data_IF_526669210136
#
_entry.id   IF_526669210136
#
_cell.length_a   1.000
_cell.length_b   1.000
_cell.length_c   1.000
_cell.angle_alpha   90.00
_cell.angle_beta   90.00
_cell.angle_gamma   90.00
#
_symmetry.space_group_name_H-M   'P 1'
#
loop_
_entity.id
_entity.type
_entity.pdbx_description
1 polymer ?
#
# COMPACT_ATOMS: atom_id res chain seq x y z
N UNK A 1 -0.30 7.38 7.15
CA UNK A 1 0.81 6.52 6.28
C UNK A 1 1.60 6.26 7.08
N UNK A 2 2.51 6.97 7.53
CA UNK A 2 3.89 6.73 8.25
C UNK A 2 3.44 6.22 10.32
N UNK A 3 2.21 5.88 10.26
CA UNK A 3 1.84 6.07 11.94
C UNK A 3 1.84 4.21 11.42
N UNK A 4 1.24 3.65 10.23
CA UNK A 4 0.90 1.87 9.98
C UNK A 4 2.22 1.19 9.80
N UNK A 5 2.31 0.09 10.82
CA UNK A 5 3.38 -0.63 10.60
C UNK A 5 3.21 -1.77 9.88
N UNK A 6 3.20 -2.02 8.32
CA UNK A 6 3.14 -2.79 7.53
C UNK A 6 3.51 -4.51 7.85
N UNK A 7 4.72 -4.28 8.85
CA UNK A 7 5.28 -5.71 9.51
C UNK A 7 4.10 -6.63 10.09
N UNK A 8 3.38 -5.52 11.22
CA UNK A 8 2.41 -6.45 11.83
C UNK A 8 1.50 -7.11 10.82
N UNK A 9 1.23 -6.73 9.78
CA UNK A 9 0.16 -7.62 8.61
C UNK A 9 1.05 -9.08 8.59
N UNK A 10 2.22 -8.44 7.89
CA UNK A 10 3.50 -9.73 7.99
C UNK A 10 3.61 -10.70 8.86
N UNK A 11 3.55 -9.99 9.79
CA UNK A 11 3.67 -11.03 11.14
C UNK A 11 2.38 -12.09 11.51
N UNK A 12 1.19 -11.86 10.95
CA UNK A 12 -0.13 -12.21 11.26
C UNK A 12 -0.06 -13.51 10.71
N UNK A 13 0.47 -13.00 9.76
CA UNK A 13 0.58 -14.31 8.24
C UNK A 13 2.10 -15.50 8.69
N UNK A 14 2.59 -14.93 9.51
CA UNK A 14 3.89 -15.44 9.80
C UNK A 14 5.02 -15.41 8.99
N UNK A 15 5.01 -16.62 8.10
CA UNK A 15 6.13 -16.89 7.10
C UNK A 15 4.89 -17.24 5.81
N UNK A 16 3.88 -16.88 5.45
CA UNK A 16 3.18 -17.13 4.38
C UNK A 16 2.31 -15.43 3.70
N UNK A 17 3.51 -14.47 3.91
CA UNK A 17 3.06 -13.12 3.44
C UNK A 17 4.40 -12.37 3.40
N UNK A 18 4.15 -11.47 2.50
CA UNK A 18 5.30 -10.82 1.87
C UNK A 18 4.97 -9.43 2.13
N UNK A 19 5.71 -8.34 2.58
CA UNK A 19 5.52 -6.34 2.71
C UNK A 19 5.79 -6.35 1.16
N UNK A 20 5.08 -6.06 0.69
CA UNK A 20 4.88 -5.00 -0.39
C UNK A 20 4.38 -3.41 -0.40
N UNK A 21 5.87 -3.22 -1.19
CA UNK A 21 6.35 -1.18 -1.31
C UNK A 21 5.04 -0.53 -2.82
N UNK A 22 4.89 -1.37 -3.05
CA UNK A 22 3.95 -0.72 -4.67
C UNK A 22 2.53 -1.86 -4.73
N UNK A 23 1.30 -0.61 -5.54
CA UNK A 23 0.49 -1.81 -5.39
C UNK A 23 0.39 -2.41 -6.29
N UNK A 24 1.32 -3.38 -6.62
CA UNK A 24 1.50 -4.25 -7.51
C UNK A 24 1.65 -5.85 -7.15
N UNK A 25 1.32 -6.54 -7.37
CA UNK A 25 1.99 -8.23 -7.07
C UNK A 25 3.13 -8.55 -7.43
N UNK A 26 3.88 -8.69 -6.39
CA UNK A 26 5.64 -8.83 -6.53
C UNK A 26 5.89 -10.00 -7.40
N UNK A 27 5.05 -10.76 -7.78
CA UNK A 27 5.19 -11.67 -8.81
C UNK A 27 4.63 -11.22 -10.46
N UNK A 28 4.43 -10.35 -10.61
CA UNK A 28 4.28 -9.40 -11.86
C UNK A 28 5.52 -9.12 -12.08
N UNK A 29 5.68 -9.20 -13.76
CA UNK A 29 7.09 -9.07 -14.60
C UNK A 29 7.60 -7.18 -14.39
N UNK A 30 5.71 -6.17 -14.23
CA UNK A 30 6.54 -5.05 -14.36
C UNK A 30 6.53 -4.54 -12.45
N UNK A 31 6.57 -5.54 -11.73
CA UNK A 31 6.77 -5.19 -10.20
C UNK A 31 7.62 -4.11 -10.30
N UNK A 32 8.57 -2.86 -9.68
CA UNK A 32 9.64 -2.43 -9.23
C UNK A 32 10.34 -3.31 -8.84
N UNK A 33 11.66 -4.41 -8.98
CA UNK A 33 12.56 -5.22 -8.47
C UNK A 33 13.39 -3.80 -7.06
N UNK A 34 13.38 -4.28 -6.09
CA UNK A 34 13.78 -3.56 -4.91
C UNK A 34 13.11 -2.46 -4.41
N UNK A 35 12.08 -2.06 -4.60
CA UNK A 35 11.09 -1.44 -4.08
C UNK A 35 11.06 -1.26 -2.43
N UNK A 36 11.27 0.38 -2.19
CA UNK A 36 11.47 0.04 -0.73
C UNK A 36 10.28 0.85 -0.21
N UNK A 37 10.08 0.87 1.23
CA UNK A 37 8.71 1.86 1.55
C UNK A 37 8.60 2.82 1.01
N UNK A 38 7.89 4.13 0.88
CA UNK A 38 7.66 5.54 0.18
C UNK A 38 7.01 6.22 1.87
N UNK A 39 6.48 5.40 2.56
CA UNK A 39 6.39 6.00 3.79
C UNK A 39 6.96 5.24 4.73
N UNK A 40 8.36 4.75 5.40
CA UNK A 40 8.65 4.65 6.44
C UNK A 40 7.93 4.62 7.86
N UNK A 41 6.92 3.36 8.15
CA UNK A 41 6.84 3.35 9.77
C UNK A 41 7.36 3.46 10.78
N UNK A 42 6.77 3.82 12.39
CA UNK A 42 7.00 3.64 13.43
C UNK A 42 8.15 2.12 13.76
N UNK A 43 9.17 2.77 14.05
CA UNK A 43 10.28 1.34 14.52
C UNK A 43 10.27 0.62 13.09
N UNK A 44 10.34 0.80 12.22
CA UNK A 44 10.90 0.59 10.83
C UNK A 44 12.14 1.57 10.75
N UNK A 45 13.37 0.57 10.17
CA UNK A 45 14.70 1.36 9.70
C UNK A 45 14.32 2.46 9.09
N UNK A 46 15.59 3.16 9.43
CA UNK A 46 15.44 4.48 8.47
C UNK A 46 16.33 3.38 7.11
N UNK A 47 16.25 3.52 6.12
CA UNK A 47 16.00 3.12 4.79
C UNK A 47 17.72 3.61 3.88
N UNK A 48 18.62 3.07 3.35
CA UNK A 48 20.15 3.18 2.91
C UNK A 48 19.89 4.32 1.86
N UNK A 49 18.81 4.38 0.85
CA UNK A 49 18.03 5.44 -0.19
C UNK A 49 17.26 6.60 0.64
N UNK A 50 17.13 7.52 0.94
CA UNK A 50 16.18 8.34 1.11
C UNK A 50 15.96 9.47 0.14
N UNK A 51 16.48 8.84 -1.25
CA UNK A 51 15.70 10.03 -2.28
C UNK A 51 14.35 9.38 -2.71
N UNK A 52 14.43 7.57 -2.32
CA UNK A 52 13.34 7.10 -2.67
C UNK A 52 11.99 6.78 -1.75
N UNK A 53 12.16 7.92 -0.95
CA UNK A 53 11.01 7.78 0.32
C UNK A 53 10.69 9.15 0.25
N UNK A 54 9.08 9.63 0.94
CA UNK A 54 9.16 10.49 1.19
C UNK A 54 9.45 11.34 1.35
N UNK A 55 9.68 12.99 0.79
CA UNK A 55 10.67 14.04 1.28
C UNK A 55 10.68 14.45 2.30
N UNK A 56 9.13 14.62 3.14
CA UNK A 56 9.39 15.27 4.59
C UNK A 56 10.34 14.63 5.79
N UNK A 57 10.06 12.87 5.30
CA UNK A 57 10.27 12.09 5.93
C UNK A 57 12.08 12.20 5.82
N UNK A 58 12.59 12.18 4.69
CA UNK A 58 14.21 12.50 4.38
C UNK A 58 14.81 12.92 4.89
N UNK A 59 13.58 14.10 4.95
CA UNK A 59 14.41 15.56 5.59
C UNK A 59 13.99 15.48 7.12
N UNK A 60 13.58 15.31 7.54
CA UNK A 60 13.16 15.08 8.98
C UNK A 60 13.85 14.18 9.75
N UNK A 61 14.35 12.97 9.16
CA UNK A 61 15.39 12.20 9.78
C UNK A 61 16.83 12.62 9.58
N UNK A 62 17.27 13.51 8.38
CA UNK A 62 18.40 13.99 8.26
C UNK A 62 18.66 15.23 9.19
N UNK A 63 17.43 15.56 9.22
CA UNK A 63 17.48 16.85 10.70
C UNK A 63 18.18 16.17 11.60
N UNK A 64 17.17 15.16 12.16
CA UNK A 64 17.64 14.50 13.37
C UNK A 64 19.31 13.96 13.31
N UNK A 65 20.07 13.73 12.44
CA UNK A 65 21.21 13.13 12.43
C UNK A 65 21.23 11.51 11.92
N UNK A 66 19.99 10.76 12.04
CA UNK A 66 19.64 9.26 11.75
C UNK A 66 20.62 8.99 10.58
N UNK A 67 21.26 7.49 10.42
CA UNK A 67 21.69 6.60 9.51
C UNK A 67 20.88 5.54 9.18
N UNK A 68 21.30 4.93 8.35
CA UNK A 68 20.67 3.92 7.13
C UNK A 68 20.66 2.90 8.45
N UNK A 69 19.34 2.29 8.78
CA UNK A 69 19.11 1.02 9.63
C UNK A 69 19.26 1.92 11.32
N UNK A 70 19.12 2.98 11.64
CA UNK A 70 18.57 3.58 12.67
C UNK A 70 17.41 3.78 12.50
N UNK A 71 16.60 3.59 14.05
CA UNK A 71 14.88 3.94 14.28
C UNK A 71 14.91 5.18 15.07
N UNK A 72 13.00 5.62 14.40
CA UNK A 72 12.66 6.62 14.81
C UNK A 72 12.53 6.05 16.62
N UNK A 73 12.52 6.71 17.79
CA UNK A 73 11.63 6.91 18.56
C UNK A 73 10.25 6.94 18.78
N UNK A 74 9.46 6.78 19.61
CA UNK A 74 7.88 6.59 19.21
C UNK A 74 7.73 8.44 19.50
N UNK A 75 8.49 9.41 20.21
CA UNK A 75 8.50 10.64 20.91
C UNK A 75 8.99 11.62 19.29
N UNK A 76 10.14 11.00 18.22
CA UNK A 76 10.64 12.13 17.28
C UNK A 76 9.34 11.27 16.09
N UNK A 77 8.79 9.98 16.24
CA UNK A 77 7.64 9.91 15.36
C UNK A 77 6.60 10.47 15.31
N UNK A 78 6.15 11.03 16.76
CA UNK A 78 4.54 11.63 16.78
C UNK A 78 4.82 12.97 16.52
N UNK A 79 6.66 13.86 16.62
CA UNK A 79 7.05 14.92 16.29
C UNK A 79 6.59 15.23 14.88
N UNK A 80 7.14 14.10 14.25
CA UNK A 80 7.21 14.28 12.75
C UNK A 80 5.90 14.28 12.27
N UNK A 81 4.87 13.58 12.74
CA UNK A 81 3.79 13.90 12.43
C UNK A 81 2.70 14.78 12.83
N UNK A 82 2.98 15.55 13.70
CA UNK A 82 2.67 16.73 14.73
C UNK A 82 2.97 17.64 13.60
N UNK A 83 4.34 17.68 13.05
CA UNK A 83 4.67 18.85 11.80
C UNK A 83 4.22 18.58 10.70
N UNK A 84 4.10 17.88 10.17
CA UNK A 84 3.06 17.60 8.98
C UNK A 84 2.07 18.27 9.07
N UNK A 85 1.37 17.96 10.17
CA UNK A 85 -0.46 18.01 10.32
C UNK A 85 -0.35 19.71 10.77
N UNK A 86 0.24 20.53 11.81
CA UNK A 86 0.63 21.46 11.80
C UNK A 86 1.40 22.63 10.59
N UNK A 87 2.22 22.31 9.77
CA UNK A 87 2.34 22.42 8.49
C UNK A 87 1.73 22.41 7.17
N UNK A 88 0.48 21.67 7.39
CA UNK A 88 -0.61 21.67 6.66
C UNK A 88 -1.12 23.00 6.90
N UNK A 89 -1.54 23.50 7.71
CA UNK A 89 -2.08 24.51 8.75
C UNK A 89 -3.59 24.36 9.51
N UNK A 90 -3.28 23.24 10.55
CA UNK A 90 -4.37 22.39 11.78
C UNK A 90 -3.41 23.21 12.53
N UNK A 91 -4.14 23.11 13.16
CA UNK A 91 -4.19 23.80 14.92
C UNK A 91 -5.24 23.02 16.03
N UNK A 92 -4.61 22.56 16.83
CA UNK A 92 -6.08 21.96 18.29
C UNK A 92 -7.07 22.61 18.56
N UNK A 93 -8.25 22.38 18.75
CA UNK A 93 -8.80 22.49 19.22
C UNK A 93 -9.19 22.74 21.12
N UNK A 94 -10.05 22.91 21.69
CA UNK A 94 -10.23 22.60 22.89
C UNK A 94 -10.14 21.57 23.49
N UNK A 95 -10.53 20.53 22.84
CA UNK A 95 -10.68 19.38 22.92
C UNK A 95 -9.25 18.17 22.80
N UNK A 96 -8.24 18.91 22.34
CA UNK A 96 -6.98 18.61 21.88
C UNK A 96 -6.68 17.84 20.96
N UNK A 97 -8.01 18.02 19.86
CA UNK A 97 -7.93 17.72 18.40
C UNK A 97 -7.58 18.55 17.47
N UNK A 98 -6.80 18.07 16.01
CA UNK A 98 -6.57 18.69 15.12
C UNK A 98 -7.43 19.52 14.38
N UNK A 99 -8.04 20.67 13.74
CA UNK A 99 -9.09 21.13 12.87
C UNK A 99 -8.18 22.13 11.83
N UNK A 100 -9.16 22.59 10.87
CA UNK A 100 -8.16 23.13 9.90
C UNK A 100 -9.91 23.94 9.18
N UNK A 101 -10.23 24.95 9.65
CA UNK A 101 -11.31 25.74 9.05
C UNK A 101 -12.64 24.44 9.76
N UNK A 102 -13.74 24.42 8.85
CA UNK A 102 -14.70 22.98 9.34
C UNK A 102 -13.95 21.37 9.74
N UNK A 103 -12.89 21.41 8.78
CA UNK A 103 -12.35 19.97 8.84
C UNK A 103 -11.80 19.67 10.13
N UNK A 104 -12.66 19.12 10.68
CA UNK A 104 -11.55 18.08 11.63
C UNK A 104 -11.24 16.76 11.64
N UNK A 105 -9.75 16.55 12.52
CA UNK A 105 -9.09 15.31 11.82
C UNK A 105 -9.38 14.33 12.80
N UNK A 106 -10.76 13.50 12.17
CA UNK A 106 -11.74 12.96 13.11
C UNK A 106 -11.86 11.75 11.97
N UNK A 107 -11.78 10.29 11.96
CA UNK A 107 -11.60 9.15 11.11
C UNK A 107 -12.21 8.18 12.04
N UNK A 108 -12.57 7.15 10.91
CA UNK A 108 -13.30 5.44 11.43
C UNK A 108 -12.16 4.60 10.42
N UNK A 109 -10.96 4.07 10.70
CA UNK A 109 -10.54 3.16 10.16
C UNK A 109 -11.25 1.81 9.46
N UNK A 110 -11.96 1.93 8.91
CA UNK A 110 -12.97 0.43 8.29
C UNK A 110 -12.14 -0.58 8.33
N UNK A 111 -12.34 -1.49 8.37
CA UNK A 111 -11.92 -3.15 7.60
C UNK A 111 -13.07 -4.02 7.40
N UNK A 112 -12.80 -4.16 6.12
CA UNK A 112 -13.48 -5.43 5.25
C UNK A 112 -13.95 -6.70 6.48
N UNK A 113 -15.09 -6.93 7.09
CA UNK A 113 -15.42 -8.20 7.70
C UNK A 113 -15.97 -7.52 8.91
N UNK A 114 -16.11 -8.81 9.79
CA UNK A 114 -17.16 -8.91 10.71
C UNK A 114 -16.07 -8.82 12.64
N UNK A 115 -15.09 -9.46 12.48
CA UNK A 115 -14.18 -9.63 13.44
C UNK A 115 -12.69 -8.91 13.80
N UNK A 116 -12.20 -8.59 14.94
CA UNK A 116 -10.86 -8.25 14.92
C UNK A 116 -9.66 -9.19 14.73
N UNK A 117 -10.11 -10.54 14.38
CA UNK A 117 -9.02 -11.57 13.58
C UNK A 117 -8.97 -11.15 12.21
N UNK A 118 -8.27 -10.23 11.85
CA UNK A 118 -7.89 -9.55 10.65
C UNK A 118 -6.76 -9.13 10.56
N UNK A 119 -5.85 -9.73 9.72
CA UNK A 119 -4.23 -8.73 9.45
C UNK A 119 -4.05 -7.11 10.05
N UNK A 120 -4.86 -6.78 9.02
CA UNK A 120 -4.67 -5.14 9.23
C UNK A 120 -5.51 -4.65 10.67
N UNK A 121 -5.57 -5.46 11.32
CA UNK A 121 -6.47 -4.64 12.67
C UNK A 121 -5.27 -4.58 13.85
N UNK A 122 -4.47 -5.26 14.15
CA UNK A 122 -3.34 -4.68 15.05
C UNK A 122 -2.59 -3.55 14.64
N UNK A 123 -2.18 -3.67 12.92
CA UNK A 123 -1.42 -2.82 12.47
C UNK A 123 -2.34 -0.82 12.63
N UNK A 124 -3.49 -0.85 12.08
CA UNK A 124 -4.60 0.41 12.51
C UNK A 124 -4.66 0.50 13.84
N UNK A 125 -5.24 -0.61 14.80
CA UNK A 125 -5.55 -0.41 16.02
C UNK A 125 -4.14 0.13 16.61
N UNK A 126 -2.38 0.01 16.43
CA UNK A 126 -1.44 0.74 16.69
C UNK A 126 -1.12 2.04 16.46
N UNK A 127 -1.56 2.11 15.12
CA UNK A 127 -1.73 3.43 14.06
C UNK A 127 -2.78 4.62 14.53
N UNK A 128 -3.56 4.23 15.50
CA UNK A 128 -4.79 4.87 15.99
C UNK A 128 -4.37 5.49 17.61
N UNK A 129 -3.10 4.72 17.95
CA UNK A 129 -3.32 5.11 19.52
C UNK A 129 -2.03 5.96 19.37
N UNK A 130 -1.22 5.77 17.97
CA UNK A 130 0.06 6.97 17.94
C UNK A 130 -0.97 8.32 17.28
N UNK A 131 -1.89 8.54 16.62
CA UNK A 131 -2.37 9.38 15.74
C UNK A 131 -3.54 9.92 16.56
N UNK A 132 -3.91 9.31 17.72
CA UNK A 132 -4.73 9.94 19.03
C UNK A 132 -3.82 10.52 19.97
N UNK A 133 -2.36 10.41 20.19
CA UNK A 133 -1.49 10.79 21.32
C UNK A 133 -1.27 11.90 19.89
N UNK A 134 -1.19 11.87 18.83
CA UNK A 134 -0.86 13.09 18.61
C UNK A 134 -2.00 14.46 17.98
N UNK A 135 -3.27 13.81 18.40
CA UNK A 135 -4.15 15.24 18.30
C UNK A 135 -5.27 14.69 17.20
N UNK A 136 -5.83 13.24 16.75
CA UNK A 136 -6.09 12.96 15.54
C UNK A 136 -7.86 12.63 17.00
N UNK A 137 -8.36 11.69 16.28
CA UNK A 137 -9.28 11.22 17.04
C UNK A 137 -9.65 10.08 15.82
N UNK A 138 -9.24 9.09 16.03
CA UNK A 138 -9.27 8.09 14.95
C UNK A 138 -10.08 6.51 16.04
N UNK A 139 -11.28 5.78 15.48
CA UNK A 139 -11.80 4.73 15.70
C UNK A 139 -11.26 3.47 15.03
N UNK A 140 -11.43 2.34 15.35
CA UNK A 140 -10.84 0.86 14.08
C UNK A 140 -12.32 0.23 14.47
N UNK A 141 -13.03 0.21 13.16
CA UNK A 141 -14.03 -0.58 13.08
C UNK A 141 -13.77 -1.48 12.23
N UNK A 142 -14.33 -3.30 12.38
CA UNK A 142 -14.77 -4.20 11.68
C UNK A 142 -16.44 -3.81 11.05
N UNK A 143 -16.42 -3.98 10.03
CA UNK A 143 -17.85 -3.78 9.06
C UNK A 143 -18.23 -4.94 8.12
N UNK A 144 -19.23 -5.65 8.59
CA UNK A 144 -19.16 -6.48 7.44
C UNK A 144 -19.72 -6.31 6.30
N UNK A 145 -20.48 -5.03 6.20
CA UNK A 145 -20.74 -3.69 5.22
C UNK A 145 -19.90 -3.19 4.58
N UNK A 146 -18.61 -3.47 4.32
CA UNK A 146 -17.60 -2.39 4.33
C UNK A 146 -17.23 -2.29 2.73
N UNK A 147 -17.55 -3.19 2.10
CA UNK A 147 -17.16 -3.50 0.87
C UNK A 147 -18.81 -2.68 -0.38
N UNK A 148 -19.65 -2.85 0.01
CA UNK A 148 -20.99 -2.14 -0.61
C UNK A 148 -20.87 -0.84 0.34
N UNK A 149 -20.90 -0.46 1.57
CA UNK A 149 -20.05 1.17 1.62
C UNK A 149 -19.20 1.98 0.78
N UNK A 150 -17.63 0.85 0.34
CA UNK A 150 -17.23 0.71 -0.05
C UNK A 150 -17.47 1.70 -1.39
N UNK A 151 -18.34 0.49 -2.03
CA UNK A 151 -19.10 1.01 -3.55
C UNK A 151 -19.71 2.11 -3.42
N UNK A 152 -20.87 2.37 -2.72
CA UNK A 152 -21.45 3.57 -2.42
C UNK A 152 -20.65 4.92 -2.33
N UNK A 153 -19.21 4.97 -1.83
CA UNK A 153 -18.13 5.84 -1.79
C UNK A 153 -18.28 6.34 0.16
N UNK A 154 -19.21 5.80 0.85
CA UNK A 154 -19.43 6.28 2.39
C UNK A 154 -18.63 5.78 3.36
N UNK A 155 -16.88 5.07 2.58
CA UNK A 155 -15.78 4.91 3.47
C UNK A 155 -14.60 6.21 3.44
N UNK A 156 -14.32 6.67 4.10
CA UNK A 156 -12.89 7.65 4.01
C UNK A 156 -11.57 7.11 3.92
N UNK A 157 -11.57 6.16 5.03
CA UNK A 157 -10.02 5.02 5.50
C UNK A 157 -10.22 3.45 5.22
N UNK A 158 -10.06 2.99 5.03
CA UNK A 158 -10.47 1.89 4.90
C UNK A 158 -9.08 0.64 4.47
N UNK A 159 -9.04 -1.06 4.68
CA UNK A 159 -8.39 -1.97 4.84
C UNK A 159 -9.01 -2.85 3.73
N UNK A 160 -8.82 -3.40 2.84
CA UNK A 160 -9.41 -4.26 1.97
C UNK A 160 -7.98 -4.90 0.73
N UNK A 161 -8.29 -6.02 0.16
CA UNK A 161 -7.67 -6.73 -0.70
C UNK A 161 -7.76 -6.66 -1.73
N UNK A 162 -6.60 -6.57 -2.77
CA UNK A 162 -6.62 -6.56 -4.29
C UNK A 162 -6.64 -7.72 -4.76
N UNK A 163 -7.21 -8.67 -5.74
CA UNK A 163 -6.49 -9.79 -6.91
C UNK A 163 -5.66 -9.42 -7.67
N UNK A 164 -4.78 -10.50 -8.13
CA UNK A 164 -3.93 -9.57 -9.52
C UNK A 164 -4.60 -9.99 -10.51
N UNK A 165 -4.39 -9.34 -11.78
CA UNK A 165 -4.60 -10.21 -13.27
C UNK A 165 -3.87 -10.32 -13.48
N UNK A 166 -3.58 -11.07 -14.66
CA UNK A 166 -2.36 -11.15 -15.77
C UNK A 166 -1.24 -10.11 -16.37
N UNK A 167 -2.64 -9.36 -16.89
CA UNK A 167 -1.45 -8.15 -17.41
C UNK A 167 -1.96 -7.23 -16.46
N UNK A 168 -0.50 -6.71 -15.83
CA UNK A 168 -0.55 -5.20 -15.23
C UNK A 168 -0.79 -4.41 -15.46
N UNK A 169 -1.84 -4.30 -16.21
CA UNK A 169 -3.04 -2.59 -16.86
C UNK A 169 -2.90 -1.73 -15.71
N UNK A 170 -2.79 -0.60 -15.03
CA UNK A 170 -3.27 -0.06 -14.35
C UNK A 170 -4.37 0.99 -14.61
N UNK A 171 -4.98 0.62 -15.94
CA UNK A 171 -5.67 1.98 -16.60
C UNK A 171 -7.09 1.91 -15.73
N UNK A 172 -7.73 0.68 -15.21
CA UNK A 172 -8.86 0.29 -14.02
C UNK A 172 -8.98 1.03 -13.28
N UNK A 173 -7.86 0.69 -12.34
CA UNK A 173 -7.37 1.31 -10.98
C UNK A 173 -7.29 2.55 -10.84
N UNK A 174 -6.53 3.00 -11.47
CA UNK A 174 -5.91 4.04 -11.12
C UNK A 174 -5.79 5.32 -12.58
N UNK A 175 -5.85 5.18 -13.63
CA UNK A 175 -6.31 6.05 -15.11
C UNK A 175 -7.73 7.22 -14.12
N UNK A 176 -7.42 8.23 -14.58
CA UNK A 176 -8.82 8.94 -14.27
C UNK A 176 -9.78 9.10 -15.20
N UNK A 177 -10.08 8.46 -16.59
CA UNK A 177 -11.31 8.64 -17.20
C UNK A 177 -11.69 7.02 -17.00
N UNK A 178 -11.19 6.17 -15.85
CA UNK A 178 -11.83 4.62 -15.75
C UNK A 178 -13.04 5.19 -15.13
N UNK A 179 -14.43 4.30 -15.06
CA UNK A 179 -15.46 4.37 -14.68
C UNK A 179 -15.27 3.17 -13.21
N UNK A 180 -14.22 2.49 -13.02
CA UNK A 180 -14.32 1.48 -11.98
C UNK A 180 -14.70 1.98 -10.66
N UNK A 181 -15.14 1.80 -9.62
CA UNK A 181 -15.64 2.04 -8.34
C UNK A 181 -14.44 2.74 -7.47
N UNK A 182 -13.07 2.58 -7.52
CA UNK A 182 -12.11 2.35 -6.91
C UNK A 182 -11.54 3.80 -7.36
N UNK A 183 -11.49 4.03 -8.75
CA UNK A 183 -11.69 5.85 -8.94
C UNK A 183 -12.15 6.53 -8.72
N UNK A 184 -13.66 6.26 -8.44
CA UNK A 184 -14.46 7.53 -7.98
C UNK A 184 -14.15 7.41 -6.60
N UNK A 185 -13.77 6.39 -5.72
CA UNK A 185 -14.14 6.26 -4.18
C UNK A 185 -12.71 7.12 -3.89
N UNK A 186 -11.59 7.21 -4.74
CA UNK A 186 -9.94 8.07 -4.48
C UNK A 186 -10.52 10.00 -4.80
N UNK A 187 -11.80 10.16 -5.09
CA UNK A 187 -12.36 11.63 -5.38
C UNK A 187 -11.67 12.38 -6.15
N UNK A 188 -10.66 11.46 -7.32
CA UNK A 188 -10.45 11.78 -8.62
C UNK A 188 -11.84 13.30 -8.83
N UNK A 189 -12.74 12.77 -9.40
CA UNK A 189 -13.68 13.46 -9.97
C UNK A 189 -13.72 15.50 -9.50
N UNK A 190 -13.65 14.94 -7.64
CA UNK A 190 -13.06 16.34 -7.06
C UNK A 190 -12.23 17.17 -7.05
N UNK A 191 -11.26 16.32 -7.05
CA UNK A 191 -10.07 16.98 -7.41
C UNK A 191 -9.99 17.09 -8.68
N UNK A 192 -9.76 16.83 -9.24
CA UNK A 192 -9.91 17.03 -11.18
C UNK A 192 -10.63 18.60 -10.93
N UNK A 193 -11.89 18.98 -10.61
CA UNK A 193 -12.64 19.87 -10.90
C UNK A 193 -11.59 21.48 -10.22
N UNK A 194 -10.84 20.79 -9.18
CA UNK A 194 -9.66 21.80 -8.47
C UNK A 194 -10.12 23.20 -8.06
N UNK A 195 -11.64 23.51 -7.50
CA UNK A 195 -11.86 24.79 -7.66
C UNK A 195 -11.12 25.20 -6.72
N UNK A 196 -10.55 26.88 -7.34
CA UNK A 196 -10.12 27.92 -7.00
C UNK A 196 -8.22 27.25 -6.92
N UNK A 197 -7.95 26.29 -7.49
CA UNK A 197 -6.33 25.70 -7.67
C UNK A 197 -6.18 25.01 -6.12
N UNK A 198 -6.63 24.71 -5.41
CA UNK A 198 -6.67 24.61 -4.02
C UNK A 198 -5.87 23.07 -4.68
N UNK A 199 -6.03 22.14 -5.55
CA UNK A 199 -5.73 20.83 -5.66
C UNK A 199 -4.54 20.68 -6.93
N UNK A 200 -3.59 21.60 -7.13
CA UNK A 200 -2.99 22.03 -8.15
C UNK A 200 -1.71 20.62 -8.50
N UNK A 201 -1.54 20.58 -7.16
CA UNK A 201 -0.24 19.62 -7.19
C UNK A 201 -0.61 17.99 -7.37
N UNK A 202 -1.84 17.44 -6.93
CA UNK A 202 -2.70 16.59 -7.07
C UNK A 202 -3.45 16.14 -8.35
N UNK A 203 -3.67 17.51 -8.84
CA UNK A 203 -4.01 17.02 -10.38
C UNK A 203 -3.09 17.08 -11.55
N UNK A 204 -1.96 17.66 -11.28
CA UNK A 204 -0.43 17.18 -11.85
C UNK A 204 -0.41 15.88 -11.86
N UNK A 205 -0.33 15.46 -10.42
CA UNK A 205 -0.26 13.46 -10.44
C UNK A 205 -0.89 12.85 -11.04
N UNK A 206 -2.42 13.36 -10.50
CA UNK A 206 -3.38 12.58 -11.49
C UNK A 206 -3.14 12.52 -13.03
N UNK A 207 -2.96 13.92 -13.68
CA UNK A 207 -2.62 13.82 -15.14
C UNK A 207 -1.79 12.93 -15.53
N UNK A 208 -0.42 12.88 -14.85
CA UNK A 208 1.24 12.22 -15.18
C UNK A 208 0.88 11.22 -15.14
N UNK A 209 0.25 10.27 -13.65
CA UNK A 209 -0.40 9.32 -13.95
C UNK A 209 -0.64 8.59 -15.00
N UNK A 210 -2.20 9.46 -15.33
CA UNK A 210 -3.38 9.03 -16.08
C UNK A 210 -1.90 9.00 -17.97
N UNK A 211 -1.05 9.94 -17.91
CA UNK A 211 -0.67 9.97 -19.25
C UNK A 211 0.44 9.28 -19.19
N UNK A 212 1.28 8.08 -18.11
CA UNK A 212 2.08 7.39 -17.99
C UNK A 212 1.40 5.63 -17.83
N UNK A 213 -0.02 5.46 -17.76
CA UNK A 213 -0.79 4.75 -17.84
C UNK A 213 -1.07 4.47 -19.02
N UNK A 214 -1.38 5.34 -20.01
CA UNK A 214 -1.60 5.51 -21.51
C UNK A 214 -0.46 4.97 -22.15
N UNK A 215 0.53 5.83 -21.65
CA UNK A 215 2.07 4.88 -22.94
C UNK A 215 2.71 3.55 -22.54
N UNK A 216 2.21 3.16 -21.31
CA UNK A 216 2.55 2.10 -20.78
C UNK A 216 1.29 0.82 -22.15
N UNK A 217 0.68 1.56 -22.01
CA UNK A 217 -0.58 0.92 -23.06
C UNK A 217 -0.42 0.57 -24.54
N UNK A 218 0.71 1.79 -24.50
CA UNK A 218 0.54 1.54 -26.25
C UNK A 218 2.27 0.98 -26.27
N UNK A 219 2.94 0.72 -25.93
CA UNK A 219 3.92 -0.27 -26.13
C UNK A 219 4.36 -1.72 -25.67
N UNK A 220 4.69 -2.68 -26.62
CA UNK A 220 4.88 -4.12 -26.74
C UNK A 220 5.81 -4.50 -26.41
N UNK A 221 6.77 -3.69 -25.61
CA UNK A 221 8.40 -3.96 -25.23
C UNK A 221 7.61 -4.00 -23.61
N UNK A 222 8.28 -4.90 -23.11
CA UNK A 222 7.85 -5.58 -21.90
C UNK A 222 8.91 -4.96 -20.80
N UNK A 223 9.67 -4.57 -21.00
CA UNK A 223 10.89 -3.90 -19.80
C UNK A 223 10.82 -2.37 -20.30
N UNK A 224 10.45 -1.46 -21.49
CA UNK A 224 10.07 -0.79 -21.32
C UNK A 224 8.64 -0.09 -20.63
N UNK A 225 7.50 -0.93 -21.09
CA UNK A 225 6.46 -1.08 -20.25
C UNK A 225 6.30 -1.08 -18.59
N UNK A 226 7.30 -1.92 -18.06
CA UNK A 226 7.53 -1.89 -16.83
C UNK A 226 8.35 -0.66 -15.89
N UNK A 227 9.08 -0.17 -17.03
CA UNK A 227 10.05 0.93 -16.18
C UNK A 227 8.77 2.15 -16.45
N UNK A 228 7.72 2.08 -17.32
CA UNK A 228 7.24 3.40 -17.31
C UNK A 228 6.04 2.98 -16.20
N UNK A 229 5.42 1.67 -15.95
CA UNK A 229 4.65 1.45 -14.65
C UNK A 229 5.46 1.76 -13.69
N UNK A 230 6.88 1.04 -13.23
CA UNK A 230 7.50 1.67 -11.95
C UNK A 230 7.45 3.26 -11.22
N UNK A 231 7.36 3.61 -12.75
CA UNK A 231 7.04 5.59 -12.52
C UNK A 231 5.49 5.64 -12.02
N UNK A 232 5.12 4.97 -12.54
CA UNK A 232 3.02 5.23 -12.37
C UNK A 232 2.91 4.81 -11.22
N UNK A 233 3.44 3.67 -10.44
CA UNK A 233 3.77 3.25 -8.93
C UNK A 233 3.89 4.25 -8.08
N UNK A 234 5.09 5.30 -8.24
CA UNK A 234 5.89 5.93 -7.74
C UNK A 234 4.48 7.08 -7.80
N UNK A 235 4.18 7.67 -8.57
CA UNK A 235 2.87 8.87 -8.17
C UNK A 235 2.15 8.00 -7.45
N UNK A 236 1.26 6.78 -7.42
CA UNK A 236 0.35 6.49 -6.50
C UNK A 236 0.37 6.68 -5.48
N UNK A 237 2.14 6.69 -4.85
CA UNK A 237 2.70 6.58 -3.42
C UNK A 237 2.76 7.97 -3.09
N UNK A 238 2.88 8.61 -3.83
CA UNK A 238 2.78 10.62 -3.69
C UNK A 238 1.37 10.94 -3.20
N UNK A 239 0.63 10.07 -4.50
CA UNK A 239 -1.31 10.65 -4.09
C UNK A 239 -1.06 10.21 -2.48
N UNK A 240 -0.98 9.75 -2.14
CA UNK A 240 -1.23 9.00 -0.86
C UNK A 240 -2.70 8.71 -0.87
N UNK A 241 -3.09 7.79 -2.41
CA UNK A 241 -4.56 7.23 -1.59
C UNK A 241 -4.55 5.76 -1.82
N UNK A 242 -3.26 4.79 -1.70
CA UNK A 242 -3.32 3.70 -0.91
C UNK A 242 -1.74 3.73 -0.33
N UNK A 243 -2.09 2.72 0.79
CA UNK A 243 -0.74 2.18 1.23
C UNK A 243 -0.24 0.75 0.81
N UNK A 244 0.01 0.08 0.10
CA UNK A 244 0.71 -1.66 -0.02
C UNK A 244 0.97 -2.20 0.98
N UNK A 245 0.70 -3.04 1.97
CA UNK A 245 1.20 -3.26 3.30
C UNK A 245 1.58 -4.99 2.75
N UNK A 246 0.66 -5.95 2.07
CA UNK A 246 1.91 -7.35 2.53
C UNK A 246 0.64 -7.76 0.99
N UNK A 247 1.61 -8.74 0.43
CA UNK A 247 1.05 -9.91 -0.41
C UNK A 247 0.85 -11.50 0.23
N UNK A 248 0.06 -11.95 0.12
CA UNK A 248 -0.05 -13.22 0.86
C UNK A 248 0.43 -14.41 -0.17
N UNK A 249 1.53 -15.13 0.44
CA UNK A 249 2.00 -16.56 -0.24
C UNK A 249 0.52 -17.30 -0.90
N UNK A 250 0.90 -18.24 -1.84
CA UNK A 250 -0.02 -19.55 -1.76
C UNK A 250 0.95 -20.62 -1.00
N UNK A 251 -0.06 -21.50 -0.31
CA UNK A 251 0.75 -22.49 0.12
C UNK A 251 0.02 -23.76 -0.59
N UNK A 252 1.40 -24.13 -0.66
CA UNK A 252 0.99 -25.76 -1.47
C UNK A 252 1.86 -26.77 -0.31
N UNK A 253 0.90 -28.03 -0.08
CA UNK A 253 1.12 -29.10 1.36
C UNK A 253 0.92 -30.47 -0.30
N UNK A 254 2.23 -31.34 0.04
CA UNK A 254 2.63 -32.54 -0.62
C UNK A 254 2.98 -33.46 0.07
N UNK A 255 3.24 -34.76 -0.29
CA UNK A 255 3.51 -36.00 0.75
C UNK A 255 5.40 -35.64 -0.16
N UNK A 256 6.32 -35.81 0.92
CA UNK A 256 7.49 -35.52 0.25
C UNK A 256 8.03 -37.33 -0.35
N UNK A 257 7.40 -37.77 0.55
CA UNK A 257 7.66 -39.31 0.74
C UNK A 257 7.48 -40.11 -0.98
N UNK A 258 6.36 -39.39 -2.02
CA UNK A 258 5.52 -39.69 -2.81
C UNK A 258 5.85 -39.10 -4.19
N UNK A 259 6.50 -37.26 -4.13
CA UNK A 259 6.12 -36.46 -5.03
C UNK A 259 8.18 -36.31 -4.86
N UNK A 260 8.53 -36.17 -6.12
CA UNK A 260 9.77 -35.84 -6.35
C UNK A 260 9.72 -33.94 -6.34
N UNK A 261 9.97 -33.08 -5.28
CA UNK A 261 9.81 -31.89 -5.28
C UNK A 261 10.58 -31.43 -6.49
N UNK A 262 11.91 -31.94 -6.84
CA UNK A 262 12.26 -31.06 -8.54
C UNK A 262 11.51 -31.29 -9.15
N UNK A 263 10.70 -32.21 -9.24
CA UNK A 263 9.79 -32.19 -10.65
C UNK A 263 8.88 -31.40 -10.57
N UNK A 264 8.55 -30.21 -9.78
CA UNK A 264 7.66 -29.43 -9.34
C UNK A 264 7.86 -28.07 -9.91
N UNK A 265 6.74 -27.13 -10.90
CA UNK A 265 7.30 -26.33 -11.06
C UNK A 265 7.90 -25.17 -10.50
N UNK A 266 9.53 -24.56 -11.03
CA UNK A 266 10.31 -24.03 -9.81
C UNK A 266 9.09 -22.84 -9.29
N UNK A 267 10.25 -22.26 -8.23
CA UNK A 267 9.50 -21.13 -7.60
C UNK A 267 9.55 -19.78 -8.20
N UNK A 268 10.82 -19.90 -9.36
CA UNK A 268 11.15 -18.66 -10.20
C UNK A 268 10.00 -18.40 -11.32
N UNK A 269 9.21 -19.75 -11.57
CA UNK A 269 8.14 -19.50 -13.03
C UNK A 269 6.83 -19.71 -12.43
N UNK A 270 6.69 -19.99 -11.16
CA UNK A 270 5.53 -19.44 -10.16
C UNK A 270 4.72 -18.19 -10.59
N UNK A 271 3.44 -17.90 -10.81
CA UNK A 271 2.70 -16.86 -10.71
C UNK A 271 1.76 -17.16 -10.09
N UNK A 272 0.69 -15.82 -10.24
CA UNK A 272 -0.87 -15.83 -9.66
C UNK A 272 -1.50 -16.57 -10.81
N UNK A 273 -0.68 -16.79 -11.83
CA UNK A 273 -1.84 -18.11 -12.91
C UNK A 273 -1.11 -18.88 -13.13
N UNK A 274 0.46 -19.21 -12.91
CA UNK A 274 1.35 -20.78 -12.65
C UNK A 274 1.32 -21.05 -11.81
N UNK A 275 0.39 -21.66 -11.09
CA UNK A 275 0.61 -22.60 -9.73
C UNK A 275 1.75 -23.97 -9.92
N UNK A 276 2.14 -24.58 -8.50
CA UNK A 276 2.78 -25.47 -8.18
C UNK A 276 2.72 -26.85 -9.65
N UNK A 277 1.38 -27.41 -9.70
CA UNK A 277 0.72 -28.10 -10.60
C UNK A 277 0.37 -27.39 -12.02
N UNK A 278 1.18 -26.43 -12.06
CA UNK A 278 0.48 -26.30 -13.40
C UNK A 278 1.49 -26.51 -14.69
N UNK A 279 2.50 -27.54 -14.31
CA UNK A 279 3.37 -28.28 -15.67
C UNK A 279 2.76 -30.08 -14.52
N UNK A 280 1.81 -30.35 -14.33
CA UNK A 280 1.58 -31.97 -13.93
C UNK A 280 2.19 -32.52 -14.31
N UNK A 281 2.22 -32.57 -15.99
CA UNK A 281 2.54 -33.56 -16.57
C UNK A 281 4.09 -34.05 -16.50
N UNK A 282 5.22 -33.19 -15.99
CA UNK A 282 6.63 -32.94 -15.36
C UNK A 282 6.78 -33.73 -14.85
N UNK A 283 5.33 -33.95 -13.13
CA UNK A 283 5.27 -34.04 -12.08
C UNK A 283 5.66 -35.52 -11.72
N UNK A 284 7.20 -35.62 -11.21
CA UNK A 284 7.43 -37.08 -11.32
C UNK A 284 6.95 -37.80 -9.34
N UNK A 285 7.26 -39.49 -9.21
CA UNK A 285 6.97 -39.92 -8.10
C UNK A 285 8.34 -40.00 -7.58
N UNK A 286 8.67 -40.11 -6.31
CA UNK A 286 9.61 -40.74 -5.74
C UNK A 286 9.96 -41.97 -6.30
N UNK A 287 11.05 -42.42 -6.46
CA UNK A 287 10.99 -43.86 -6.88
C UNK A 287 11.42 -44.76 -5.63
N UNK A 288 10.95 -45.62 -5.51
CA UNK A 288 10.59 -46.95 -4.32
C UNK A 288 11.99 -47.44 -4.27
N UNK A 289 12.65 -47.06 -3.20
CA UNK A 289 14.20 -47.92 -2.99
C UNK A 289 14.35 -49.19 -2.55
#
# INVERSE_FOLDING_TARGET
MHSINTQECVNYYKTTATAIHRSMSMSSWAYPKGATPYYPYIGGAVPEDLSVVNPAYASYVRSLGKKAGDKLTSAEQETFIRNQVEGAGYTLNANGVYYKGNHILKYTFTIAGDETDHPAWQALFHASEILNNVGFQINVSPDSQALTKLASGDLTVWAAAWGSTIDPDMYQVYHKDSNATSVLNWGYKQILLNTGGKYDTEVALINRLSDLIDAGRKTNNQDERAAIYSQALDIVMQLAIELPTYQRNDLFAYNTNKIDVNSLTPNADLSPYKGLTSDLHLVSLVEEK
#
